data_IF_431628241388
#
_entry.id   IF_431628241388
#
_cell.length_a   1.000
_cell.length_b   1.000
_cell.length_c   1.000
_cell.angle_alpha   90.00
_cell.angle_beta   90.00
_cell.angle_gamma   90.00
#
_symmetry.space_group_name_H-M   'P 1'
#
loop_
_entity.id
_entity.type
_entity.pdbx_description
1 polymer ?
#
# COMPACT_ATOMS: atom_id res chain seq x y z
N UNK A 1 -74.61 -44.80 41.90
CA UNK A 1 -74.99 -44.73 40.27
C UNK A 1 -74.16 -43.87 39.14
N UNK A 2 -73.56 -44.03 38.54
CA UNK A 2 -73.10 -45.80 38.03
C UNK A 2 -71.31 -46.04 38.40
N UNK A 3 -71.33 -47.40 38.11
CA UNK A 3 -70.08 -48.54 37.84
C UNK A 3 -69.55 -48.45 36.65
N UNK A 4 -68.14 -48.45 36.65
CA UNK A 4 -67.62 -49.55 36.00
C UNK A 4 -65.93 -49.02 35.57
N UNK A 5 -65.00 -49.39 35.29
CA UNK A 5 -64.21 -50.41 36.23
C UNK A 5 -62.75 -50.56 35.46
N UNK A 6 -61.75 -51.17 36.04
CA UNK A 6 -60.52 -51.67 36.00
C UNK A 6 -59.25 -50.47 35.21
N UNK A 7 -57.85 -50.78 35.58
CA UNK A 7 -57.08 -51.96 36.60
C UNK A 7 -56.12 -51.82 36.33
N UNK A 8 -55.00 -51.96 37.44
CA UNK A 8 -53.53 -52.33 37.24
C UNK A 8 -52.63 -50.94 37.29
N UNK A 9 -51.77 -50.87 38.58
CA UNK A 9 -50.95 -51.07 38.69
C UNK A 9 -49.59 -51.88 37.87
N UNK A 10 -48.46 -50.75 37.31
CA UNK A 10 -46.85 -51.56 37.55
C UNK A 10 -46.26 -50.54 37.17
N UNK A 11 -45.40 -50.39 38.18
CA UNK A 11 -44.34 -50.39 38.62
C UNK A 11 -43.04 -50.61 37.75
N UNK A 12 -43.08 -49.76 37.44
CA UNK A 12 -41.21 -49.98 36.62
C UNK A 12 -41.25 -49.31 34.96
N UNK A 13 -40.54 -48.05 35.42
CA UNK A 13 -39.82 -47.70 34.18
C UNK A 13 -38.49 -47.08 34.95
N UNK A 14 -37.23 -47.33 34.43
CA UNK A 14 -35.97 -46.67 34.93
C UNK A 14 -36.04 -45.22 34.30
N UNK A 15 -35.35 -44.37 35.11
CA UNK A 15 -34.78 -43.48 34.91
C UNK A 15 -33.91 -43.30 33.64
N UNK A 16 -34.86 -42.62 32.68
CA UNK A 16 -34.08 -41.96 31.34
C UNK A 16 -33.29 -41.08 31.50
N UNK A 17 -32.66 -40.63 32.75
CA UNK A 17 -31.28 -40.22 32.59
C UNK A 17 -31.19 -40.04 31.15
N UNK A 18 -31.21 -38.81 30.27
CA UNK A 18 -30.35 -38.82 29.46
C UNK A 18 -29.26 -39.57 29.03
N UNK A 19 -28.65 -40.29 28.26
CA UNK A 19 -26.93 -40.61 28.10
C UNK A 19 -25.65 -39.87 28.48
N UNK A 20 -25.66 -39.49 30.07
CA UNK A 20 -24.85 -38.95 30.41
C UNK A 20 -23.30 -39.07 28.94
N UNK A 21 -22.93 -37.45 28.92
CA UNK A 21 -21.78 -37.97 27.16
C UNK A 21 -20.52 -38.58 28.34
N UNK A 22 -20.28 -39.40 27.13
CA UNK A 22 -18.90 -40.36 27.57
C UNK A 22 -17.62 -39.15 28.14
N UNK A 23 -17.30 -40.23 29.27
CA UNK A 23 -16.05 -39.26 29.45
C UNK A 23 -15.49 -39.10 28.35
N UNK A 24 -14.62 -37.94 27.91
CA UNK A 24 -13.86 -38.27 26.85
C UNK A 24 -13.86 -36.83 25.91
N UNK A 25 -15.31 -36.01 25.98
CA UNK A 25 -15.59 -34.66 25.08
C UNK A 25 -15.01 -33.45 25.68
N UNK A 26 -14.30 -33.46 26.51
CA UNK A 26 -13.33 -32.15 27.11
C UNK A 26 -11.88 -32.31 26.72
N UNK A 27 -11.24 -33.41 25.76
CA UNK A 27 -10.60 -33.82 25.16
C UNK A 27 -10.67 -32.89 23.34
N UNK A 28 -12.11 -33.16 23.00
CA UNK A 28 -12.03 -32.19 21.60
C UNK A 28 -12.46 -30.74 21.80
N UNK A 29 -12.53 -29.94 23.23
CA UNK A 29 -12.92 -28.65 23.03
C UNK A 29 -11.38 -28.37 23.38
N UNK A 30 -10.22 -28.82 23.88
CA UNK A 30 -8.91 -28.95 24.17
C UNK A 30 -7.97 -28.58 23.14
N UNK A 31 -8.20 -29.60 22.16
CA UNK A 31 -7.44 -29.81 20.41
C UNK A 31 -8.01 -29.08 19.86
N UNK A 32 -9.28 -28.61 19.81
CA UNK A 32 -10.01 -27.46 18.96
C UNK A 32 -9.19 -26.41 19.83
N UNK A 33 -9.10 -26.04 20.72
CA UNK A 33 -8.69 -24.29 21.45
C UNK A 33 -7.17 -24.58 21.14
N UNK A 34 -6.40 -25.53 20.54
CA UNK A 34 -5.00 -25.60 20.82
C UNK A 34 -4.72 -24.91 19.03
N UNK A 35 -5.64 -25.50 18.30
CA UNK A 35 -5.20 -25.13 17.13
C UNK A 35 -5.72 -23.60 16.59
N UNK A 36 -6.41 -22.86 17.73
CA UNK A 36 -6.42 -21.64 17.61
C UNK A 36 -6.01 -20.33 17.38
N UNK A 37 -5.38 -19.75 16.56
CA UNK A 37 -3.93 -18.52 17.30
C UNK A 37 -4.86 -17.72 18.21
N UNK A 38 -3.86 -17.47 19.09
CA UNK A 38 -4.69 -16.88 20.52
C UNK A 38 -5.17 -15.90 20.25
N UNK A 39 -6.31 -15.27 20.58
CA UNK A 39 -7.06 -14.17 20.56
C UNK A 39 -8.42 -14.07 19.29
N UNK A 40 -8.52 -14.74 18.60
CA UNK A 40 -8.94 -15.17 17.86
C UNK A 40 -9.99 -16.43 16.88
N UNK A 41 -10.22 -16.33 16.10
CA UNK A 41 -11.07 -17.45 15.56
C UNK A 41 -10.17 -18.06 14.66
N UNK A 42 -9.03 -17.57 14.10
CA UNK A 42 -8.16 -18.20 12.71
C UNK A 42 -7.84 -19.76 13.55
N UNK A 43 -7.58 -20.67 12.45
CA UNK A 43 -6.74 -21.95 12.52
C UNK A 43 -5.12 -21.80 12.14
N UNK A 44 -4.27 -22.51 12.85
CA UNK A 44 -2.92 -22.46 13.13
C UNK A 44 -2.35 -23.61 12.19
N UNK A 45 -2.80 -24.71 12.03
CA UNK A 45 -3.07 -25.41 11.25
C UNK A 45 -3.20 -24.94 9.92
N UNK A 46 -4.74 -24.78 9.33
CA UNK A 46 -4.76 -24.19 8.23
C UNK A 46 -3.55 -23.20 7.60
N UNK A 47 -3.28 -22.43 8.48
CA UNK A 47 -2.13 -21.32 7.98
C UNK A 47 -1.02 -22.24 7.76
N UNK A 48 -0.38 -23.25 8.48
CA UNK A 48 1.00 -23.68 8.43
C UNK A 48 0.32 -24.30 6.81
N UNK A 49 -0.68 -25.54 6.38
CA UNK A 49 -1.22 -25.92 5.29
C UNK A 49 -0.85 -25.06 3.98
N UNK A 50 -1.50 -23.79 3.95
CA UNK A 50 -1.44 -22.84 3.27
C UNK A 50 -0.21 -22.58 2.95
N UNK A 51 0.54 -22.21 4.27
CA UNK A 51 2.58 -21.33 3.68
C UNK A 51 3.02 -22.96 3.02
N UNK A 52 3.08 -24.15 3.31
CA UNK A 52 3.79 -25.09 3.44
C UNK A 52 3.28 -25.74 1.18
N UNK A 53 1.52 -25.66 1.40
CA UNK A 53 1.53 -25.73 -0.14
C UNK A 53 1.86 -24.88 -0.69
N UNK A 54 2.36 -23.53 -0.52
CA UNK A 54 2.94 -22.09 -1.56
C UNK A 54 4.50 -22.74 -1.29
N UNK A 55 5.40 -23.25 -0.69
CA UNK A 55 6.48 -23.53 -1.01
C UNK A 55 7.14 -24.21 -1.54
N UNK A 56 5.97 -26.05 -1.73
CA UNK A 56 6.10 -26.85 -3.13
C UNK A 56 5.42 -26.41 -4.35
N UNK A 57 4.28 -25.07 -4.25
CA UNK A 57 4.20 -25.11 -5.63
C UNK A 57 5.74 -24.49 -6.16
N UNK A 58 6.07 -23.29 -5.66
CA UNK A 58 6.89 -22.55 -6.34
C UNK A 58 8.27 -23.66 -6.29
N UNK A 59 8.49 -24.25 -5.68
CA UNK A 59 9.54 -25.25 -5.58
C UNK A 59 9.10 -26.00 -7.00
N UNK A 60 8.32 -26.43 -7.33
CA UNK A 60 7.63 -27.01 -8.82
C UNK A 60 8.17 -26.36 -9.98
N UNK A 61 7.33 -24.95 -9.84
CA UNK A 61 7.91 -23.98 -10.84
C UNK A 61 9.45 -23.85 -11.21
N UNK A 62 10.13 -24.23 -10.46
CA UNK A 62 11.78 -24.12 -10.36
C UNK A 62 12.37 -25.82 -10.98
N UNK A 63 11.00 -26.79 -11.25
CA UNK A 63 12.24 -27.84 -11.93
C UNK A 63 12.74 -27.78 -13.32
N UNK A 64 13.36 -28.42 -13.73
CA UNK A 64 14.21 -28.39 -15.05
C UNK A 64 13.23 -28.86 -15.91
N UNK A 65 12.66 -28.04 -16.56
CA UNK A 65 11.74 -27.71 -18.07
C UNK A 65 10.54 -27.25 -17.80
N UNK A 66 10.34 -26.30 -16.80
CA UNK A 66 9.06 -25.05 -16.84
C UNK A 66 9.65 -23.76 -17.32
N UNK A 67 10.68 -23.75 -17.94
CA UNK A 67 11.27 -22.63 -17.53
C UNK A 67 11.97 -21.52 -19.10
N UNK A 68 10.89 -22.06 -19.81
CA UNK A 68 10.50 -21.41 -20.96
C UNK A 68 9.97 -19.63 -21.23
N UNK A 69 9.30 -19.47 -19.95
CA UNK A 69 8.76 -17.99 -19.73
C UNK A 69 9.14 -17.15 -18.97
N UNK A 70 9.55 -16.28 -18.91
CA UNK A 70 10.11 -15.17 -18.08
C UNK A 70 9.13 -14.94 -17.52
N UNK A 71 7.94 -14.90 -17.19
CA UNK A 71 6.42 -15.46 -15.84
C UNK A 71 6.59 -16.82 -16.17
N UNK A 72 6.42 -17.59 -14.91
CA UNK A 72 5.67 -18.67 -14.82
C UNK A 72 4.04 -18.44 -14.50
N UNK A 73 3.38 -20.04 -14.89
CA UNK A 73 2.09 -20.14 -14.76
C UNK A 73 1.87 -19.53 -13.15
N UNK A 74 0.89 -18.85 -13.09
CA UNK A 74 0.06 -18.82 -11.70
C UNK A 74 -0.01 -19.58 -11.09
N UNK A 75 -0.31 -19.76 -9.59
CA UNK A 75 -0.56 -21.04 -8.83
C UNK A 75 -2.37 -21.28 -9.31
N UNK A 76 -2.70 -22.27 -8.85
CA UNK A 76 -4.26 -22.87 -9.40
C UNK A 76 -4.89 -21.98 -8.40
N UNK A 77 -6.06 -21.45 -8.87
CA UNK A 77 -7.00 -20.78 -8.24
C UNK A 77 -7.36 -21.30 -6.67
N UNK A 78 -7.67 -22.37 -6.45
CA UNK A 78 -7.62 -22.95 -5.26
C UNK A 78 -6.77 -22.54 -3.96
N UNK A 79 -5.39 -22.51 -4.20
CA UNK A 79 -4.60 -22.27 -3.56
C UNK A 79 -4.12 -20.25 -3.94
N UNK A 80 -4.18 -19.73 -4.77
CA UNK A 80 -4.72 -18.31 -4.94
C UNK A 80 -5.64 -17.88 -3.81
N UNK A 81 -6.93 -18.19 -3.66
CA UNK A 81 -8.09 -17.75 -3.03
C UNK A 81 -7.87 -18.06 -1.60
N UNK A 82 -7.16 -19.44 -1.07
CA UNK A 82 -6.05 -19.50 0.27
C UNK A 82 -5.04 -18.59 0.83
N UNK A 83 -4.73 -18.37 -0.17
CA UNK A 83 -3.11 -16.89 -0.38
C UNK A 83 -4.55 -15.41 0.08
N UNK A 84 -5.28 -15.58 -0.48
CA UNK A 84 -5.57 -14.28 -0.28
C UNK A 84 -6.53 -14.06 0.97
N UNK A 85 -7.00 -15.46 1.39
CA UNK A 85 -7.41 -15.61 3.10
C UNK A 85 -6.05 -15.17 3.86
N UNK A 86 -5.27 -15.42 3.79
CA UNK A 86 -4.08 -15.62 4.24
C UNK A 86 -3.64 -14.12 4.52
N UNK A 87 -3.39 -13.36 3.28
CA UNK A 87 -3.19 -11.94 3.00
C UNK A 87 -4.43 -11.30 4.25
N UNK A 88 -5.93 -11.70 3.73
CA UNK A 88 -6.80 -10.53 4.38
C UNK A 88 -6.47 -10.87 6.72
N UNK A 89 -6.12 -12.32 6.92
CA UNK A 89 -5.84 -12.81 7.94
C UNK A 89 -4.76 -11.88 8.18
N UNK A 90 -3.53 -11.80 7.75
CA UNK A 90 -2.04 -11.21 8.30
C UNK A 90 -2.73 -9.27 9.02
N UNK A 91 -3.88 -9.05 8.67
CA UNK A 91 -4.34 -7.95 9.15
C UNK A 91 -4.22 -7.55 10.76
N UNK A 92 -4.67 -9.15 11.21
CA UNK A 92 -5.01 -8.83 12.31
C UNK A 92 -4.12 -8.90 13.03
N UNK A 93 -3.55 -8.63 14.90
CA UNK A 93 -2.78 -8.34 15.24
C UNK A 93 -1.81 -9.73 15.80
N UNK A 94 -2.64 -10.30 16.48
CA UNK A 94 -2.63 -11.78 17.23
C UNK A 94 -1.79 -13.02 15.67
N UNK A 95 -2.77 -12.55 14.56
CA UNK A 95 -2.11 -13.58 13.70
C UNK A 95 -0.69 -13.08 13.26
N UNK A 96 -0.38 -11.73 13.29
CA UNK A 96 1.12 -11.03 13.24
C UNK A 96 2.01 -11.86 13.77
N UNK A 97 1.48 -11.61 15.51
CA UNK A 97 2.32 -12.14 16.73
C UNK A 97 3.26 -13.35 15.93
N UNK A 98 1.86 -14.47 15.78
CA UNK A 98 2.07 -16.00 15.55
C UNK A 98 2.91 -15.84 13.97
N UNK A 99 2.71 -15.58 13.15
CA UNK A 99 3.43 -15.42 12.27
C UNK A 99 4.59 -15.03 12.21
N UNK A 100 5.08 -14.18 12.77
CA UNK A 100 6.45 -13.32 13.34
C UNK A 100 7.58 -14.89 14.18
N UNK A 101 6.43 -15.38 14.90
CA UNK A 101 6.94 -16.37 15.96
C UNK A 101 7.23 -17.62 14.75
N UNK A 102 6.70 -17.47 13.66
CA UNK A 102 7.20 -19.04 13.06
C UNK A 102 8.05 -18.60 12.01
N UNK A 103 9.18 -17.05 11.95
CA UNK A 103 9.64 -16.83 10.85
C UNK A 103 9.30 -16.51 9.55
N UNK A 104 7.87 -15.90 9.24
CA UNK A 104 7.24 -15.80 8.32
C UNK A 104 7.64 -14.93 7.48
N UNK A 105 8.32 -13.99 8.28
CA UNK A 105 9.50 -13.24 7.14
C UNK A 105 10.47 -13.84 5.89
N UNK A 106 11.27 -14.48 6.69
CA UNK A 106 12.21 -15.30 6.33
C UNK A 106 11.65 -16.01 5.19
N UNK A 107 10.36 -16.90 5.47
CA UNK A 107 9.62 -18.13 4.47
C UNK A 107 8.90 -17.15 3.21
N UNK A 108 8.46 -15.81 3.62
CA UNK A 108 7.65 -15.29 2.11
C UNK A 108 8.75 -14.49 1.82
N UNK A 109 9.72 -14.08 1.56
CA UNK A 109 11.20 -13.80 1.23
C UNK A 109 11.52 -15.05 0.42
N UNK A 110 12.02 -16.16 0.86
CA UNK A 110 12.54 -16.68 0.12
C UNK A 110 11.52 -17.63 -1.23
N UNK A 111 10.71 -17.57 -0.89
CA UNK A 111 9.30 -17.35 -1.66
C UNK A 111 9.20 -16.12 -3.09
N UNK A 112 9.27 -15.11 -1.99
CA UNK A 112 9.19 -13.97 -3.28
C UNK A 112 10.81 -14.28 -4.00
N UNK A 113 12.04 -14.25 -3.92
CA UNK A 113 13.15 -14.36 -4.61
C UNK A 113 13.20 -15.74 -5.93
N UNK A 114 12.45 -16.56 -5.03
CA UNK A 114 11.92 -17.88 -6.04
C UNK A 114 10.80 -17.88 -7.06
N UNK A 115 9.82 -17.11 -6.65
CA UNK A 115 8.52 -16.88 -7.69
C UNK A 115 8.72 -16.55 -8.61
N UNK A 116 8.31 -17.06 -10.15
CA UNK A 116 7.74 -16.56 -11.04
C UNK A 116 6.74 -16.05 -11.67
N UNK A 117 5.44 -16.57 -10.51
CA UNK A 117 3.74 -16.06 -10.84
C UNK A 117 4.09 -14.61 -9.95
N UNK A 118 3.63 -13.73 -11.11
CA UNK A 118 3.40 -12.22 -9.99
C UNK A 118 2.33 -12.26 -9.15
N UNK A 119 1.32 -12.89 -9.22
CA UNK A 119 0.26 -12.93 -8.61
C UNK A 119 0.66 -13.82 -7.24
N UNK A 120 1.12 -14.44 -6.98
CA UNK A 120 2.21 -14.86 -5.65
C UNK A 120 2.82 -13.99 -5.26
N UNK A 121 3.92 -13.39 -5.69
CA UNK A 121 4.42 -12.58 -5.64
C UNK A 121 4.16 -11.30 -4.60
N UNK A 122 2.92 -10.38 -5.41
CA UNK A 122 2.49 -9.55 -5.42
C UNK A 122 1.54 -9.92 -3.69
N UNK A 123 1.04 -11.13 -3.93
CA UNK A 123 0.34 -11.75 -2.26
C UNK A 123 1.27 -11.67 -0.96
N UNK A 124 2.61 -12.14 -1.78
CA UNK A 124 4.00 -12.26 -0.49
C UNK A 124 4.04 -10.97 0.19
N UNK A 125 4.22 -10.14 -0.50
CA UNK A 125 4.36 -8.73 -0.68
C UNK A 125 3.76 -8.05 0.10
N UNK A 126 2.23 -8.16 -0.21
CA UNK A 126 0.72 -7.86 0.41
C UNK A 126 0.68 -8.03 1.56
N UNK A 127 1.15 -9.55 1.98
CA UNK A 127 1.06 -10.07 3.44
C UNK A 127 2.64 -9.25 4.24
N UNK A 128 3.40 -9.38 3.52
CA UNK A 128 4.63 -8.95 4.22
C UNK A 128 4.22 -7.16 4.49
N UNK A 129 3.98 -6.47 3.90
CA UNK A 129 3.06 -4.73 4.23
C UNK A 129 2.77 -4.77 5.26
N UNK A 130 1.41 -6.19 5.61
CA UNK A 130 0.55 -5.46 6.54
C UNK A 130 1.53 -6.23 8.14
N UNK A 131 3.06 -7.18 7.65
CA UNK A 131 3.38 -7.89 8.93
C UNK A 131 4.07 -6.36 9.56
N UNK A 132 4.71 -5.64 8.43
CA UNK A 132 5.94 -4.59 8.91
C UNK A 132 4.77 -3.30 9.37
N UNK A 133 3.53 -3.41 9.74
CA UNK A 133 3.04 -2.19 10.36
C UNK A 133 3.23 -2.63 11.91
N UNK A 134 3.39 -3.91 12.65
CA UNK A 134 4.17 -4.73 13.79
C UNK A 134 5.34 -3.90 14.03
N UNK A 135 5.83 -3.00 15.25
CA UNK A 135 6.75 -2.86 15.27
C UNK A 135 8.25 -3.38 15.56
N UNK A 136 7.96 -4.71 16.13
CA UNK A 136 9.03 -5.72 16.38
C UNK A 136 9.07 -6.29 15.06
N UNK A 137 8.64 -6.97 13.77
CA UNK A 137 8.75 -7.28 12.66
C UNK A 137 9.10 -6.61 11.93
N UNK A 138 8.84 -5.09 11.84
CA UNK A 138 9.12 -4.18 11.18
C UNK A 138 10.95 -3.50 11.79
N UNK A 139 11.60 -4.11 12.77
CA UNK A 139 12.75 -3.57 13.86
C UNK A 139 13.65 -5.12 12.99
N UNK A 140 13.03 -5.96 12.72
CA UNK A 140 13.57 -7.58 12.04
C UNK A 140 14.23 -7.32 10.33
N UNK A 141 12.78 -6.72 10.48
CA UNK A 141 12.95 -6.68 8.61
C UNK A 141 14.16 -5.69 8.38
N UNK A 142 13.93 -4.43 8.88
CA UNK A 142 14.59 -3.12 8.95
C UNK A 142 16.44 -3.61 9.69
N UNK A 143 16.40 -4.66 10.43
CA UNK A 143 17.81 -4.91 10.48
C UNK A 143 18.29 -6.13 9.54
N UNK A 144 17.76 -6.48 8.46
CA UNK A 144 18.13 -7.48 7.48
C UNK A 144 18.54 -6.64 6.38
N UNK A 145 19.72 -6.61 5.79
CA UNK A 145 20.26 -5.93 4.49
C UNK A 145 19.76 -6.55 3.40
N UNK A 146 19.53 -7.91 3.23
CA UNK A 146 19.40 -8.73 2.15
C UNK A 146 17.76 -8.76 2.05
N UNK A 147 17.11 -8.74 3.24
CA UNK A 147 15.66 -8.19 2.79
C UNK A 147 15.34 -6.52 2.40
N UNK A 148 16.15 -5.99 2.83
CA UNK A 148 15.70 -4.64 2.14
C UNK A 148 16.18 -4.47 0.69
N UNK A 149 17.32 -5.07 0.36
CA UNK A 149 18.05 -5.32 -0.66
C UNK A 149 16.96 -5.51 -1.93
N UNK A 150 16.51 -7.15 -1.52
CA UNK A 150 15.53 -7.85 -2.04
C UNK A 150 13.93 -6.87 -1.97
N UNK A 151 13.47 -6.16 -1.70
CA UNK A 151 12.55 -5.45 -1.39
C UNK A 151 13.01 -3.94 -2.33
N UNK A 152 13.60 -3.18 -2.58
CA UNK A 152 14.25 -2.36 -3.88
C UNK A 152 14.52 -3.15 -4.93
N UNK A 153 14.64 -4.40 -4.82
CA UNK A 153 15.05 -4.85 -6.33
C UNK A 153 13.43 -4.99 -6.87
N UNK A 154 12.47 -5.41 -6.15
CA UNK A 154 11.45 -5.74 -6.73
C UNK A 154 10.55 -4.54 -7.32
N UNK A 155 10.98 -3.14 -7.36
CA UNK A 155 10.68 -2.09 -7.81
C UNK A 155 11.08 -1.98 -9.92
N UNK A 156 11.83 -2.80 -9.74
CA UNK A 156 12.11 -3.67 -11.26
C UNK A 156 11.29 -3.98 -11.89
N UNK A 157 9.77 -4.86 -10.59
CA UNK A 157 9.15 -5.90 -11.54
C UNK A 157 8.26 -4.91 -12.33
N UNK A 158 8.24 -5.81 -13.39
CA UNK A 158 6.56 -5.13 -14.44
C UNK A 158 5.58 -5.28 -14.35
N UNK A 159 5.03 -6.25 -12.95
CA UNK A 159 3.96 -6.14 -12.86
C UNK A 159 3.13 -5.18 -11.73
N UNK A 160 2.30 -4.08 -12.45
CA UNK A 160 1.61 -2.96 -11.67
C UNK A 160 1.57 -3.11 -10.19
N UNK A 161 0.64 -4.55 -10.14
CA UNK A 161 0.00 -5.16 -8.82
C UNK A 161 0.94 -5.30 -7.69
N UNK A 162 2.06 -6.07 -8.04
CA UNK A 162 3.07 -6.53 -7.43
C UNK A 162 4.38 -5.02 -6.90
N UNK A 163 4.20 -4.40 -8.14
CA UNK A 163 4.65 -3.02 -7.85
C UNK A 163 4.01 -1.89 -6.45
N UNK A 164 2.40 -2.04 -6.88
CA UNK A 164 1.96 -1.42 -5.43
C UNK A 164 2.29 -1.83 -3.82
N UNK A 165 1.71 -3.29 -4.16
CA UNK A 165 2.29 -3.78 -2.52
C UNK A 165 3.84 -4.01 -2.71
N UNK A 166 4.92 -3.35 -3.42
CA UNK A 166 6.20 -3.45 -2.97
C UNK A 166 6.52 -1.50 -2.72
N UNK A 167 5.60 -0.61 -3.43
CA UNK A 167 5.93 0.74 -2.78
C UNK A 167 4.94 1.00 -1.32
N UNK A 168 4.11 -0.04 -0.92
CA UNK A 168 3.30 -0.05 0.10
C UNK A 168 3.91 -0.04 1.13
N UNK A 169 5.03 -1.55 1.19
CA UNK A 169 5.80 -2.05 1.81
C UNK A 169 6.88 -0.77 2.19
N UNK A 170 7.82 -0.54 1.26
CA UNK A 170 8.63 0.69 1.70
C UNK A 170 8.10 1.87 2.28
N UNK A 171 7.24 1.69 1.72
CA UNK A 171 6.24 3.37 2.78
C UNK A 171 6.37 2.81 3.82
N UNK A 172 5.40 2.17 4.51
CA UNK A 172 5.45 1.15 5.38
C UNK A 172 6.88 1.45 6.50
N UNK A 173 7.70 0.89 6.02
CA UNK A 173 8.72 0.71 6.77
C UNK A 173 9.97 2.01 6.88
N UNK A 174 9.54 2.74 5.77
CA UNK A 174 9.95 3.82 5.70
C UNK A 174 9.52 5.21 6.85
N UNK A 175 7.90 5.02 7.33
CA UNK A 175 7.24 6.13 7.94
C UNK A 175 7.54 5.06 9.49
N UNK A 176 8.33 4.17 9.91
CA UNK A 176 8.82 3.97 10.95
C UNK A 176 9.95 4.89 11.89
N UNK A 177 9.28 5.41 13.06
CA UNK A 177 10.00 6.61 13.89
C UNK A 177 11.59 5.87 14.30
N UNK A 178 11.70 4.77 14.73
CA UNK A 178 12.95 4.14 15.27
C UNK A 178 13.92 3.46 14.20
N UNK A 179 13.51 3.05 12.76
CA UNK A 179 13.53 1.73 11.96
C UNK A 179 13.73 2.24 10.77
N UNK A 180 13.62 4.12 10.08
CA UNK A 180 13.65 4.19 8.81
C UNK A 180 15.23 4.11 8.18
N UNK A 181 16.26 4.33 9.03
CA UNK A 181 17.46 4.55 8.88
C UNK A 181 17.90 3.93 7.49
N UNK A 182 17.90 2.54 8.07
CA UNK A 182 18.64 1.47 6.92
C UNK A 182 17.99 1.61 5.57
N UNK A 183 16.74 1.75 5.54
CA UNK A 183 16.34 1.81 4.17
C UNK A 183 16.61 3.46 3.38
N UNK A 184 16.43 4.23 3.99
CA UNK A 184 17.38 5.66 3.51
C UNK A 184 18.74 5.50 2.88
N UNK A 185 19.28 4.67 4.12
CA UNK A 185 20.94 4.32 3.81
C UNK A 185 21.18 3.39 2.13
N UNK A 186 20.03 2.74 1.85
CA UNK A 186 19.90 1.46 1.05
C UNK A 186 19.41 1.83 0.04
N UNK A 187 18.82 2.96 0.04
CA UNK A 187 18.27 3.92 -1.31
C UNK A 187 19.38 4.90 -1.90
N UNK A 188 19.91 5.67 -0.79
CA UNK A 188 21.11 6.61 -0.62
C UNK A 188 22.25 5.69 -1.91
N UNK A 189 22.67 4.39 -1.44
CA UNK A 189 23.76 3.23 -1.89
C UNK A 189 23.44 3.36 -3.30
N UNK A 190 21.89 3.02 -3.53
CA UNK A 190 21.25 2.80 -5.22
C UNK A 190 20.86 4.31 -5.86
N UNK A 191 20.88 5.50 -5.06
CA UNK A 191 20.08 6.68 -5.77
C UNK A 191 19.57 6.46 -7.01
N UNK A 192 20.98 6.20 -7.79
CA UNK A 192 20.63 6.88 -9.41
C UNK A 192 19.73 5.82 -9.60
N UNK A 193 19.82 4.24 -9.35
CA UNK A 193 18.85 3.39 -10.06
C UNK A 193 17.04 3.65 -9.49
N UNK A 194 16.76 3.63 -8.34
CA UNK A 194 15.82 4.19 -7.88
C UNK A 194 15.17 5.45 -8.12
N UNK A 195 15.92 6.27 -8.51
CA UNK A 195 15.81 7.82 -8.87
C UNK A 195 15.10 7.01 -10.34
N UNK A 196 15.57 6.45 -11.35
CA UNK A 196 15.45 6.14 -12.34
C UNK A 196 14.33 5.61 -12.72
N UNK A 197 13.76 3.95 -11.59
CA UNK A 197 12.65 3.25 -11.24
C UNK A 197 11.08 4.37 -11.12
N UNK A 198 11.56 5.21 -9.88
CA UNK A 198 10.14 6.27 -9.49
C UNK A 198 9.71 7.33 -10.47
N UNK A 199 11.11 7.77 -11.19
CA UNK A 199 10.54 8.22 -12.11
C UNK A 199 9.84 7.60 -13.56
N UNK A 200 10.59 6.61 -13.89
CA UNK A 200 9.93 5.71 -15.17
C UNK A 200 7.97 5.06 -14.65
N UNK A 201 8.05 4.69 -13.22
CA UNK A 201 6.54 4.35 -13.46
C UNK A 201 5.87 5.41 -13.05
N UNK A 202 6.47 6.78 -12.77
CA UNK A 202 5.76 7.68 -12.28
C UNK A 202 5.11 7.90 -13.90
N UNK A 203 5.83 7.94 -14.84
CA UNK A 203 5.91 8.33 -16.16
C UNK A 203 4.90 7.42 -17.64
N UNK A 204 4.95 6.00 -17.20
CA UNK A 204 4.46 4.84 -17.53
C UNK A 204 3.11 4.28 -17.11
N UNK A 205 3.43 4.31 -15.91
CA UNK A 205 1.81 3.27 -14.85
C UNK A 205 0.52 4.19 -15.46
N UNK A 206 -0.18 2.94 -15.78
CA UNK A 206 -1.68 3.99 -15.98
C UNK A 206 -2.32 3.20 -14.12
N UNK A 207 -1.86 2.99 -13.62
CA UNK A 207 -2.62 2.29 -12.35
C UNK A 207 -2.30 3.20 -11.32
N UNK A 208 -3.75 4.21 -11.05
CA UNK A 208 -3.65 5.77 -10.58
C UNK A 208 -3.46 5.41 -8.95
N UNK A 209 -3.58 3.98 -8.52
CA UNK A 209 -3.09 3.68 -6.67
C UNK A 209 -1.75 3.65 -6.79
N UNK A 210 -1.29 2.93 -7.67
CA UNK A 210 0.07 2.76 -7.69
C UNK A 210 0.88 4.30 -8.20
N UNK A 211 0.59 5.14 -8.77
CA UNK A 211 1.37 6.43 -9.35
C UNK A 211 0.65 7.16 -7.77
N UNK A 212 -0.35 7.46 -6.63
CA UNK A 212 -0.83 7.58 -5.60
C UNK A 212 0.56 7.54 -4.32
N UNK A 213 1.02 6.03 -4.42
CA UNK A 213 1.72 5.55 -3.74
C UNK A 213 3.22 5.86 -4.06
N UNK A 214 3.33 6.04 -5.02
CA UNK A 214 4.64 6.27 -5.37
C UNK A 214 5.07 7.58 -5.65
N UNK A 215 3.81 8.74 -5.60
CA UNK A 215 3.93 10.31 -4.98
C UNK A 215 3.97 10.25 -3.39
N UNK A 216 3.30 9.32 -2.57
CA UNK A 216 3.14 9.63 -1.16
C UNK A 216 4.76 8.88 -0.59
N UNK A 217 5.50 7.65 -1.32
CA UNK A 217 6.63 7.66 -0.87
C UNK A 217 8.05 8.59 -1.30
N UNK A 218 7.46 9.37 -2.60
CA UNK A 218 8.42 10.99 -2.59
C UNK A 218 8.15 11.54 -1.80
N UNK A 219 7.23 11.94 -1.18
CA UNK A 219 6.80 12.87 -0.17
C UNK A 219 7.56 12.42 0.95
N UNK A 220 7.51 11.36 1.55
CA UNK A 220 7.93 11.08 2.70
C UNK A 220 9.55 10.36 2.58
N UNK A 221 9.72 10.63 1.41
CA UNK A 221 11.34 10.87 1.38
C UNK A 221 11.89 11.78 1.49
N UNK A 222 10.97 12.87 0.80
CA UNK A 222 11.68 14.15 0.57
C UNK A 222 11.71 15.32 2.28
N UNK A 223 10.74 14.60 2.84
CA UNK A 223 10.78 15.10 4.73
C UNK A 223 11.62 14.19 5.36
N UNK A 224 11.87 13.11 4.93
CA UNK A 224 13.36 12.23 5.69
C UNK A 224 14.45 12.80 5.19
N UNK A 225 14.96 13.09 4.41
CA UNK A 225 16.02 13.62 3.39
C UNK A 225 15.83 14.77 2.97
N UNK A 226 16.29 16.14 3.59
CA UNK A 226 16.31 17.52 2.24
C UNK A 226 17.53 17.37 1.62
N UNK A 227 18.41 16.52 1.34
CA UNK A 227 19.19 16.32 0.62
C UNK A 227 19.04 15.73 -0.43
N UNK A 228 18.30 14.43 -0.68
CA UNK A 228 17.38 14.10 -1.31
C UNK A 228 16.53 14.92 -2.06
N UNK A 229 15.90 15.52 -1.14
CA UNK A 229 14.68 16.48 -2.19
C UNK A 229 15.56 17.23 -2.69
N UNK A 230 16.26 18.06 -2.63
CA UNK A 230 17.32 19.19 -3.19
C UNK A 230 17.92 18.55 -4.65
N UNK A 231 18.64 16.95 -4.58
CA UNK A 231 18.91 16.58 -5.72
C UNK A 231 18.23 15.69 -7.01
N UNK A 232 16.58 15.42 -6.01
CA UNK A 232 15.72 14.81 -6.66
C UNK A 232 14.91 15.75 -7.51
N UNK A 233 14.92 17.39 -6.86
CA UNK A 233 13.98 18.25 -7.50
C UNK A 233 14.34 18.75 -8.98
N UNK A 234 14.62 17.90 -9.91
CA UNK A 234 14.97 18.20 -11.36
C UNK A 234 13.54 18.37 -12.26
N UNK A 235 13.95 19.41 -13.45
CA UNK A 235 12.94 19.15 -14.67
C UNK A 235 12.59 17.69 -14.53
N UNK A 236 13.47 16.72 -15.14
CA UNK A 236 12.99 15.33 -15.37
C UNK A 236 11.93 14.81 -14.59
N UNK A 237 12.00 14.67 -13.14
CA UNK A 237 11.41 14.48 -12.54
C UNK A 237 9.79 14.77 -12.48
N UNK A 238 9.83 16.45 -12.45
CA UNK A 238 8.74 17.28 -12.86
C UNK A 238 7.47 16.88 -13.97
N UNK A 239 8.58 16.45 -15.04
CA UNK A 239 8.02 15.57 -15.82
C UNK A 239 7.42 14.48 -16.03
N UNK A 240 8.12 13.50 -15.60
CA UNK A 240 7.07 12.49 -14.87
C UNK A 240 6.14 12.43 -13.89
N UNK A 241 6.52 13.08 -12.73
CA UNK A 241 5.25 13.56 -12.14
C UNK A 241 3.98 14.26 -12.93
N UNK A 242 4.39 15.17 -13.90
CA UNK A 242 3.26 15.51 -15.08
C UNK A 242 2.29 14.75 -15.95
N UNK A 243 3.02 13.75 -16.10
CA UNK A 243 2.41 12.34 -17.33
C UNK A 243 1.88 11.46 -15.90
N UNK A 244 2.43 11.52 -14.70
CA UNK A 244 1.80 10.84 -14.24
C UNK A 244 0.18 11.76 -13.55
N UNK A 245 0.39 12.35 -13.27
CA UNK A 245 -1.04 14.06 -13.45
C UNK A 245 -1.75 13.63 -14.57
N UNK A 246 -1.73 13.86 -15.35
CA UNK A 246 -2.14 13.66 -16.53
C UNK A 246 -2.80 12.08 -16.48
N UNK A 247 -2.27 11.20 -16.25
CA UNK A 247 -2.88 9.35 -16.06
C UNK A 247 -4.05 9.97 -15.04
N UNK A 248 -3.66 10.22 -13.91
CA UNK A 248 -4.72 10.24 -12.50
C UNK A 248 -5.73 11.73 -13.17
N UNK A 249 -5.58 12.48 -14.15
CA UNK A 249 -6.69 13.61 -14.22
C UNK A 249 -6.98 14.91 -13.01
N UNK A 250 -7.49 15.44 -13.72
CA UNK A 250 -7.52 16.96 -12.86
C UNK A 250 -8.61 17.46 -11.74
N UNK A 251 -9.34 15.96 -11.74
CA UNK A 251 -10.58 16.08 -10.84
C UNK A 251 -9.64 16.52 -9.27
N UNK A 252 -10.33 16.90 -8.30
CA UNK A 252 -9.82 16.85 -6.97
C UNK A 252 -10.17 15.54 -6.71
N UNK A 253 -9.19 14.98 -6.10
CA UNK A 253 -9.17 13.34 -5.48
C UNK A 253 -7.74 13.21 -4.78
N UNK A 254 -7.65 12.42 -3.71
CA UNK A 254 -6.00 12.12 -2.97
C UNK A 254 -4.93 11.90 -3.98
N UNK A 255 -5.00 11.15 -4.49
CA UNK A 255 -4.00 10.90 -5.46
C UNK A 255 -3.69 12.08 -6.23
N UNK A 256 -4.39 13.38 -6.85
CA UNK A 256 -3.83 14.62 -7.57
C UNK A 256 -2.86 15.40 -6.39
N UNK A 257 -3.93 15.58 -5.37
CA UNK A 257 -3.38 16.30 -3.77
C UNK A 257 -1.87 15.71 -3.09
N UNK A 258 -1.50 14.58 -3.35
CA UNK A 258 -0.34 14.15 -3.50
C UNK A 258 0.96 14.63 -4.38
N UNK A 259 0.80 14.85 -5.36
CA UNK A 259 1.52 15.33 -6.61
C UNK A 259 1.34 16.96 -6.47
N UNK A 260 0.17 17.72 -5.69
CA UNK A 260 0.06 18.59 -5.48
C UNK A 260 1.14 19.19 -4.68
N UNK A 261 0.84 18.52 -3.56
CA UNK A 261 1.90 18.63 -1.86
C UNK A 261 3.23 18.07 -2.71
N UNK A 262 3.84 17.27 -3.46
CA UNK A 262 5.39 17.27 -3.76
C UNK A 262 5.90 17.97 -4.69
N UNK A 263 5.13 18.91 -5.52
CA UNK A 263 5.06 20.20 -6.11
C UNK A 263 5.97 21.38 -5.09
N UNK A 264 4.95 21.54 -3.85
CA UNK A 264 5.39 22.14 -2.58
C UNK A 264 6.42 22.38 -2.18
N UNK A 265 6.52 20.51 -2.01
CA UNK A 265 7.95 20.38 -1.29
C UNK A 265 9.49 20.92 -2.07
N UNK A 266 8.84 19.84 -3.15
CA UNK A 266 9.97 20.95 -4.73
C UNK A 266 10.32 22.48 -4.49
N UNK A 267 9.13 23.21 -4.21
CA UNK A 267 9.57 24.52 -4.28
C UNK A 267 10.22 25.03 -2.95
N UNK A 268 10.70 24.27 -1.73
CA UNK A 268 11.50 24.68 -0.81
C UNK A 268 12.70 24.35 -1.04
N UNK A 269 12.96 23.74 -2.25
CA UNK A 269 14.47 23.39 -2.66
C UNK A 269 15.42 24.59 -3.81
N UNK A 270 16.48 24.73 -3.66
CA UNK A 270 16.83 25.61 -4.33
C UNK A 270 16.82 25.08 -6.29
N UNK A 271 17.57 24.04 -6.27
CA UNK A 271 17.21 23.19 -7.54
C UNK A 271 15.53 23.00 -8.08
N UNK A 272 14.88 22.45 -6.95
CA UNK A 272 13.14 22.57 -7.03
C UNK A 272 12.65 23.93 -7.60
N UNK A 273 13.21 25.20 -7.20
CA UNK A 273 12.69 26.43 -7.77
C UNK A 273 12.90 26.73 -9.22
N UNK A 274 14.16 26.16 -9.78
CA UNK A 274 14.56 26.55 -10.68
C UNK A 274 13.79 24.78 -12.07
N UNK A 275 13.92 24.50 -11.18
CA UNK A 275 13.03 23.36 -12.37
C UNK A 275 11.26 23.70 -12.19
N UNK A 276 10.43 24.29 -11.50
CA UNK A 276 9.48 24.82 -11.52
C UNK A 276 9.54 25.92 -12.13
N UNK A 277 10.31 26.66 -12.27
CA UNK A 277 10.27 28.08 -13.45
C UNK A 277 10.53 27.43 -14.73
N UNK A 278 11.33 26.71 -14.87
CA UNK A 278 11.27 25.81 -16.21
C UNK A 278 9.79 25.23 -16.60
N UNK A 279 9.49 24.66 -15.41
CA UNK A 279 8.36 24.24 -15.83
C UNK A 279 7.10 24.54 -15.72
N UNK A 280 7.34 26.23 -15.30
CA UNK A 280 6.04 26.52 -14.78
C UNK A 280 4.93 26.54 -15.38
N UNK A 281 4.61 26.90 -17.34
CA UNK A 281 3.74 26.86 -18.02
C UNK A 281 2.18 25.39 -17.72
N UNK A 282 3.78 24.08 -17.79
CA UNK A 282 2.15 22.90 -17.63
C UNK A 282 1.79 22.54 -16.37
N UNK A 283 2.66 23.16 -14.59
CA UNK A 283 2.86 23.20 -13.70
C UNK A 283 1.57 24.16 -13.62
N UNK A 284 1.38 25.66 -13.76
CA UNK A 284 0.46 26.31 -13.91
C UNK A 284 -1.07 25.50 -14.43
N UNK A 285 -1.15 25.04 -15.57
CA UNK A 285 -2.36 24.40 -15.57
C UNK A 285 -2.75 23.59 -15.17
N UNK A 286 -2.13 22.62 -14.91
CA UNK A 286 -2.38 21.75 -13.69
C UNK A 286 -2.80 22.17 -12.47
N UNK A 287 -2.50 23.57 -11.58
CA UNK A 287 -2.86 24.13 -10.61
C UNK A 287 -4.37 25.05 -10.77
N UNK A 288 -4.74 25.42 -12.25
CA UNK A 288 -5.56 26.26 -12.67
C UNK A 288 -6.66 25.33 -12.58
N UNK A 289 -6.51 23.70 -13.32
CA UNK A 289 -7.80 23.01 -13.42
C UNK A 289 -7.87 22.26 -12.32
N UNK A 290 -7.35 22.26 -11.08
CA UNK A 290 -7.81 21.85 -9.89
C UNK A 290 -8.48 22.97 -9.52
N UNK A 291 -7.63 24.20 -9.24
CA UNK A 291 -8.44 25.22 -8.66
C UNK A 291 -9.93 26.04 -9.30
N UNK A 292 -9.97 25.23 -10.85
CA UNK A 292 -11.47 25.67 -11.19
C UNK A 292 -12.20 24.95 -10.29
N UNK A 293 -12.20 23.57 -10.20
CA UNK A 293 -12.71 22.21 -9.70
C UNK A 293 -13.13 22.96 -8.14
N UNK A 294 -12.52 23.21 -7.08
CA UNK A 294 -12.28 23.69 -6.03
C UNK A 294 -13.41 24.56 -5.77
N UNK A 295 -12.86 25.65 -6.91
CA UNK A 295 -14.01 26.98 -6.71
C UNK A 295 -15.01 26.46 -7.95
N UNK A 296 -15.75 25.04 -8.98
CA UNK A 296 -16.59 25.17 -8.93
C UNK A 296 -17.62 24.24 -7.77
N UNK A 297 -17.14 23.92 -6.67
CA UNK A 297 -18.32 23.05 -6.07
C UNK A 297 -18.84 24.07 -5.08
N UNK A 298 -19.98 24.02 -4.91
CA UNK A 298 -20.73 25.09 -4.19
C UNK A 298 -21.40 24.93 -2.56
N UNK A 299 -20.53 23.72 -2.10
CA UNK A 299 -21.05 23.11 -1.19
C UNK A 299 -20.25 22.80 0.43
N UNK A 300 -18.75 22.37 -0.52
CA UNK A 300 -17.63 22.58 0.53
C UNK A 300 -17.37 23.86 1.37
N UNK A 301 -17.11 24.15 3.10
CA UNK A 301 -16.79 25.40 3.32
C UNK A 301 -15.27 25.73 2.74
N UNK A 302 -14.97 26.83 2.86
CA UNK A 302 -13.83 27.36 2.64
C UNK A 302 -12.59 26.96 3.23
N UNK A 303 -12.98 26.78 4.90
CA UNK A 303 -12.45 26.13 5.76
C UNK A 303 -11.66 24.97 5.44
N UNK A 304 -12.43 23.80 5.05
CA UNK A 304 -12.18 22.64 4.82
C UNK A 304 -10.66 22.30 3.56
N UNK A 305 -10.91 23.04 2.85
CA UNK A 305 -10.20 23.25 1.69
C UNK A 305 -8.86 24.59 2.22
N UNK A 306 -8.54 24.98 2.39
CA UNK A 306 -7.54 25.99 2.89
C UNK A 306 -6.25 25.75 2.85
N UNK A 307 -6.12 24.43 2.98
CA UNK A 307 -4.80 24.11 3.23
C UNK A 307 -4.28 23.60 1.84
N UNK A 308 -5.33 23.43 0.64
CA UNK A 308 -5.31 22.78 -0.40
C UNK A 308 -4.90 24.52 -1.25
N UNK A 309 -5.57 25.31 -0.96
CA UNK A 309 -5.44 26.49 -1.44
C UNK A 309 -4.22 27.45 -1.43
N UNK A 310 -3.42 27.47 0.29
CA UNK A 310 -2.52 28.04 0.46
C UNK A 310 -1.21 27.32 -0.31
N UNK A 311 -1.51 25.63 -0.29
CA UNK A 311 -0.31 25.17 -1.49
C UNK A 311 -0.58 25.83 -2.80
N UNK A 312 -1.45 25.77 -3.57
CA UNK A 312 -2.00 26.22 -4.62
C UNK A 312 -1.30 27.84 -5.09
N UNK A 313 -1.52 28.47 -3.74
CA UNK A 313 -1.30 29.61 -4.03
C UNK A 313 0.50 29.83 -3.56
N UNK A 314 0.51 29.53 -3.12
CA UNK A 314 2.11 29.16 -2.33
C UNK A 314 2.87 29.04 -4.06
N UNK A 315 2.78 28.19 -4.92
CA UNK A 315 3.14 27.65 -6.24
C UNK A 315 2.96 28.81 -7.50
N UNK A 316 1.48 29.04 -7.44
CA UNK A 316 1.08 30.34 -8.29
C UNK A 316 2.09 31.50 -8.03
N UNK A 317 2.35 31.83 -6.62
CA UNK A 317 2.85 32.98 -6.01
C UNK A 317 4.39 33.08 -6.59
N UNK A 318 5.20 31.97 -6.80
CA UNK A 318 6.04 31.86 -6.65
C UNK A 318 6.30 31.30 -8.35
N UNK A 319 5.65 31.12 -9.14
CA UNK A 319 5.82 31.23 -10.68
C UNK A 319 5.89 32.32 -10.72
N UNK A 320 4.99 33.68 -10.43
CA UNK A 320 4.92 34.48 -10.79
C UNK A 320 5.82 35.70 -10.28
N UNK A 321 6.45 35.28 -9.18
CA UNK A 321 7.49 35.72 -8.68
C UNK A 321 9.46 36.06 -9.79
N UNK A 322 8.94 34.63 -10.20
CA UNK A 322 10.23 33.67 -11.00
C UNK A 322 9.97 34.32 -12.48
N UNK A 323 9.10 34.76 -12.93
CA UNK A 323 8.65 35.18 -14.27
C UNK A 323 8.98 36.18 -15.10
N UNK A 324 10.17 36.01 -15.70
CA UNK A 324 10.45 37.18 -17.06
C UNK A 324 9.66 36.94 -18.18
N UNK A 325 9.27 35.28 -18.54
CA UNK A 325 8.74 34.90 -19.87
C UNK A 325 7.61 34.47 -19.73
N UNK A 326 7.01 35.07 -18.10
CA UNK A 326 5.14 33.96 -18.54
C UNK A 326 4.73 34.91 -19.02
N UNK A 327 3.65 34.43 -20.19
CA UNK A 327 2.61 34.79 -20.75
C UNK A 327 1.60 35.16 -20.03
N UNK A 328 1.11 36.11 -19.56
CA UNK A 328 0.02 36.85 -18.83
C UNK A 328 -0.59 36.73 -19.55
N UNK A 329 -1.13 36.49 -21.05
CA UNK A 329 -2.29 36.97 -22.00
C UNK A 329 -2.68 35.18 -22.25
N UNK A 330 -2.16 34.48 -21.57
CA UNK A 330 -2.51 33.02 -21.51
C UNK A 330 -3.52 32.79 -20.35
N UNK A 331 -3.02 33.18 -19.04
CA UNK A 331 -3.38 33.53 -18.11
C UNK A 331 -5.09 34.25 -18.11
N UNK A 332 -5.21 35.57 -18.96
CA UNK A 332 -6.54 35.90 -18.91
C UNK A 332 -7.76 35.27 -20.02
N UNK A 333 -6.95 34.17 -20.53
CA UNK A 333 -8.11 33.33 -21.12
C UNK A 333 -8.71 32.15 -20.56
N UNK A 334 -8.67 32.24 -18.75
CA UNK A 334 -8.79 32.12 -17.87
C UNK A 334 -9.71 32.55 -17.69
N UNK A 335 -10.94 33.38 -17.79
CA UNK A 335 -11.99 33.89 -17.45
C UNK A 335 -12.27 33.61 -16.01
N UNK A 336 -11.85 32.51 -15.90
CA UNK A 336 -12.70 31.85 -14.30
C UNK A 336 -11.39 32.30 -13.28
N UNK A 337 -10.15 32.18 -13.23
CA UNK A 337 -9.58 33.17 -12.07
C UNK A 337 -9.86 34.03 -11.42
N UNK A 338 -9.82 35.13 -12.00
CA UNK A 338 -10.60 36.30 -11.07
C UNK A 338 -11.46 35.74 -10.20
N UNK A 339 -12.66 34.97 -10.41
CA UNK A 339 -13.54 34.48 -10.34
C UNK A 339 -13.24 33.51 -9.06
N UNK A 340 -12.55 32.41 -9.37
CA UNK A 340 -11.79 31.92 -8.18
C UNK A 340 -11.36 32.46 -7.17
N UNK A 341 -10.40 33.94 -7.16
CA UNK A 341 -9.89 34.51 -6.52
C UNK A 341 -11.12 35.08 -5.64
N UNK A 342 -12.13 35.56 -6.23
CA UNK A 342 -13.46 36.43 -5.26
C UNK A 342 -13.83 35.17 -4.53
N UNK A 343 -14.67 34.42 -5.20
CA UNK A 343 -15.12 33.31 -4.15
C UNK A 343 -13.88 32.57 -2.80
N UNK A 344 -12.62 32.97 -3.11
CA UNK A 344 -11.65 32.44 -1.79
C UNK A 344 -11.54 33.62 -0.72
N UNK A 345 -11.96 34.82 -1.83
CA UNK A 345 -11.94 36.14 -0.82
C UNK A 345 -13.63 36.41 0.22
N UNK A 346 -14.68 35.97 -0.51
CA UNK A 346 -15.66 35.90 -0.09
C UNK A 346 -15.94 34.53 1.48
#
# INVERSE_FOLDING_TARGET
>A
MDENVNLIDCSDSPFRSNPTLPAGFDDDDELLNADIITGTAFSKQWLFTVLMKLIQEVDKQNEPGNADSEFGVDVNEDLQDELCNLWDMSMNSDVVVFMHEFKSVELLSAVIVKSRAPRVTEICVGILGNLSCNPTVCSEMSSNPEFINMVLLLLENPDGLCLVQTVRLLYCCLQSEEHYLPWVAAIKDQEANILELIKFIMASSTNVELLKNVGELLNLLFYLEDELCERWSTTAMLTAMLEAVKEIGFQPCPALEVFIHNFQLMSCSQNGVLALENMSQPILEVLMKYLMFLCDEPIVPVDLKAKYLAAILSLINLIFLQGSKFDIGSFYKIEMFPKCLFKILE
#
